data_IF_268610551138
#
_entry.id   IF_268610551138
#
_cell.length_a   1.000
_cell.length_b   1.000
_cell.length_c   1.000
_cell.angle_alpha   90.00
_cell.angle_beta   90.00
_cell.angle_gamma   90.00
#
_symmetry.space_group_name_H-M   'P 1'
#
loop_
_entity.id
_entity.type
_entity.pdbx_description
1 polymer ?
#
# COMPACT_ATOMS: atom_id res chain seq x y z
N UNK A 1 27.58 8.06 -0.33
CA UNK A 1 27.50 6.74 -1.03
C UNK A 1 26.19 6.09 -0.35
N UNK A 2 24.81 6.62 -0.15
CA UNK A 2 23.67 5.87 0.62
C UNK A 2 22.78 5.10 -0.32
N UNK A 3 23.57 3.96 -0.59
CA UNK A 3 22.03 3.91 -1.72
C UNK A 3 22.47 2.20 -1.95
N UNK A 4 21.94 1.43 -0.89
CA UNK A 4 22.03 -0.43 -1.32
C UNK A 4 20.90 -0.84 -0.24
N UNK A 5 20.26 0.28 0.32
CA UNK A 5 19.43 -0.87 1.56
C UNK A 5 17.76 -0.90 0.62
N UNK A 6 17.60 -0.42 -0.80
CA UNK A 6 15.93 -0.27 -1.00
C UNK A 6 15.69 -1.76 -1.91
N UNK A 7 16.86 -2.14 -2.25
CA UNK A 7 16.45 -3.51 -2.98
C UNK A 7 16.06 -5.23 -2.44
N UNK A 8 16.22 -4.82 -1.33
CA UNK A 8 16.53 -6.39 -0.54
C UNK A 8 15.14 -6.53 0.63
N UNK A 9 14.17 -5.50 0.17
CA UNK A 9 13.12 -6.28 1.20
C UNK A 9 11.74 -6.94 0.00
N UNK A 10 11.66 -6.10 -1.07
CA UNK A 10 10.88 -6.56 -2.21
C UNK A 10 10.42 -7.87 -2.82
N UNK A 11 11.33 -8.47 -2.51
CA UNK A 11 11.40 -10.10 -2.86
C UNK A 11 10.54 -11.19 -1.15
N UNK A 12 10.53 -10.58 -0.34
CA UNK A 12 9.62 -11.08 0.80
C UNK A 12 8.01 -12.00 0.89
N UNK A 13 7.33 -11.24 -0.30
CA UNK A 13 5.73 -11.68 -0.47
C UNK A 13 5.76 -12.22 -1.94
N UNK A 14 4.99 -13.59 -1.92
CA UNK A 14 4.82 -14.37 -2.58
C UNK A 14 5.54 -14.69 -4.03
N UNK A 15 5.69 -15.68 -4.39
CA UNK A 15 6.65 -16.75 -5.26
C UNK A 15 7.58 -15.88 -6.70
N UNK A 16 8.23 -16.40 -6.74
CA UNK A 16 9.49 -17.02 -7.62
C UNK A 16 11.28 -16.19 -7.26
N UNK A 17 11.65 -16.97 -7.40
CA UNK A 17 13.44 -16.71 -7.61
C UNK A 17 13.57 -15.46 -8.37
N UNK A 18 14.58 -14.89 -7.46
CA UNK A 18 15.32 -13.69 -8.23
C UNK A 18 16.40 -13.48 -6.92
N UNK A 19 17.58 -14.29 -7.07
CA UNK A 19 18.96 -14.04 -6.97
C UNK A 19 19.33 -12.52 -6.70
N UNK A 20 19.78 -12.25 -5.04
CA UNK A 20 20.06 -11.02 -4.97
C UNK A 20 21.89 -10.40 -5.46
N UNK A 21 22.08 -9.53 -6.21
CA UNK A 21 22.87 -8.53 -6.83
C UNK A 21 23.98 -8.64 -5.97
N UNK A 22 23.90 -9.06 -4.78
CA UNK A 22 25.34 -9.29 -3.66
C UNK A 22 26.48 -10.44 -3.90
N UNK A 23 26.12 -11.53 -4.74
CA UNK A 23 26.30 -12.98 -4.70
C UNK A 23 26.22 -13.81 -3.20
N UNK A 24 24.89 -13.30 -2.19
CA UNK A 24 24.82 -14.23 -1.38
C UNK A 24 23.30 -14.85 -1.73
N UNK A 25 23.76 -16.32 -1.82
CA UNK A 25 22.92 -17.06 -2.03
C UNK A 25 22.28 -17.26 -0.64
N UNK A 26 20.98 -16.62 -0.77
CA UNK A 26 19.54 -17.05 0.34
C UNK A 26 19.62 -18.26 0.82
N UNK A 27 19.83 -18.97 1.77
CA UNK A 27 19.13 -20.59 1.87
C UNK A 27 17.69 -20.56 2.69
N UNK A 28 17.48 -21.69 2.71
CA UNK A 28 16.26 -21.50 3.10
C UNK A 28 15.41 -21.10 4.30
N UNK A 29 16.42 -21.05 5.19
CA UNK A 29 16.46 -20.87 6.87
C UNK A 29 15.99 -19.06 6.87
N UNK A 30 16.61 -18.32 5.77
CA UNK A 30 16.69 -16.73 5.58
C UNK A 30 15.04 -16.13 5.74
N UNK A 31 14.08 -17.38 5.21
CA UNK A 31 12.56 -17.03 4.87
C UNK A 31 11.80 -16.75 6.37
N UNK A 32 12.26 -16.95 7.28
CA UNK A 32 11.54 -17.51 8.65
C UNK A 32 11.97 -16.54 9.85
N UNK A 33 13.34 -15.52 9.49
CA UNK A 33 14.13 -14.43 10.29
C UNK A 33 13.39 -13.49 10.93
N UNK A 34 13.43 -13.61 12.50
CA UNK A 34 12.89 -12.23 12.83
C UNK A 34 13.55 -11.22 12.62
N UNK A 35 12.91 -9.84 13.11
CA UNK A 35 13.46 -8.54 13.11
C UNK A 35 14.40 -8.45 14.01
N UNK A 36 14.24 -9.18 15.32
CA UNK A 36 15.64 -8.62 15.69
C UNK A 36 16.82 -9.69 15.38
N UNK A 37 16.61 -10.89 14.81
CA UNK A 37 18.00 -11.77 14.52
C UNK A 37 18.36 -11.03 13.24
N UNK A 38 17.55 -10.49 11.94
CA UNK A 38 17.74 -9.55 11.07
C UNK A 38 19.00 -8.47 11.64
N UNK A 39 18.37 -7.43 12.73
CA UNK A 39 19.02 -6.15 13.15
C UNK A 39 20.10 -6.61 13.84
N UNK A 40 20.34 -7.82 14.60
CA UNK A 40 21.87 -8.41 14.96
C UNK A 40 22.83 -8.36 14.06
N UNK A 41 22.31 -9.27 12.74
CA UNK A 41 23.10 -9.57 12.01
C UNK A 41 23.54 -8.31 11.21
N UNK A 42 23.31 -7.42 11.21
CA UNK A 42 23.28 -5.91 10.24
C UNK A 42 24.50 -5.31 11.77
N UNK A 43 24.36 -5.21 12.63
CA UNK A 43 24.59 -4.71 13.89
C UNK A 43 25.81 -5.18 13.72
N UNK A 44 26.43 -6.69 13.68
CA UNK A 44 27.25 -7.44 14.02
C UNK A 44 28.27 -7.31 12.67
N UNK A 45 27.49 -7.25 11.81
CA UNK A 45 28.16 -7.03 10.07
C UNK A 45 29.11 -5.67 10.11
N UNK A 46 28.44 -4.36 10.35
CA UNK A 46 29.20 -3.21 10.54
C UNK A 46 29.98 -3.07 11.64
N UNK A 47 30.30 -4.21 13.01
CA UNK A 47 31.19 -4.53 14.13
C UNK A 47 32.03 -5.02 13.42
N UNK A 48 31.90 -6.09 12.82
CA UNK A 48 32.82 -6.52 11.50
C UNK A 48 34.06 -6.14 11.06
N UNK A 49 33.25 -4.63 10.24
CA UNK A 49 34.03 -3.71 9.53
C UNK A 49 34.30 -2.79 9.71
N UNK A 50 34.85 -2.78 11.39
CA UNK A 50 34.85 -1.57 12.35
C UNK A 50 34.68 -0.50 12.12
N UNK A 51 33.41 -0.27 11.54
CA UNK A 51 32.20 0.93 11.51
C UNK A 51 31.62 1.21 13.06
N UNK A 52 31.38 0.08 13.88
CA UNK A 52 31.41 0.08 14.95
C UNK A 52 32.05 -0.26 15.92
N UNK A 53 32.77 0.56 17.23
CA UNK A 53 33.96 0.26 17.86
C UNK A 53 33.35 0.06 19.31
N UNK A 54 32.31 0.33 19.49
CA UNK A 54 31.78 0.44 21.30
C UNK A 54 30.74 -0.56 20.94
N UNK A 55 30.28 -0.82 22.55
CA UNK A 55 29.17 -1.67 22.71
C UNK A 55 27.47 -0.21 22.50
N UNK A 56 27.88 0.55 22.63
CA UNK A 56 27.00 1.90 22.62
C UNK A 56 26.72 2.28 21.57
N UNK A 57 27.46 2.34 20.88
CA UNK A 57 27.23 2.09 19.50
C UNK A 57 26.35 1.07 18.43
N UNK A 58 26.82 -0.32 19.30
CA UNK A 58 26.22 -1.43 18.51
C UNK A 58 25.17 -1.34 18.70
N UNK A 59 24.60 -1.10 20.30
CA UNK A 59 23.21 -1.14 20.39
C UNK A 59 22.51 -0.39 19.84
N UNK A 60 23.07 1.18 19.21
CA UNK A 60 22.44 2.06 18.67
C UNK A 60 22.10 1.93 17.17
N UNK A 61 23.28 1.07 16.64
CA UNK A 61 22.82 0.65 15.34
C UNK A 61 21.84 -0.72 15.36
N UNK A 62 21.63 -1.36 16.33
CA UNK A 62 20.90 -2.48 16.34
C UNK A 62 19.46 -1.97 16.68
N UNK A 63 19.21 -0.80 17.28
CA UNK A 63 17.79 -0.55 17.51
C UNK A 63 17.38 0.15 16.27
N UNK A 64 18.16 0.83 15.50
CA UNK A 64 17.76 1.15 14.26
C UNK A 64 17.25 0.26 13.46
N UNK A 65 17.98 -0.48 12.90
CA UNK A 65 17.96 -1.89 12.19
C UNK A 65 16.92 -2.57 12.49
N UNK A 66 16.32 -2.93 14.04
CA UNK A 66 15.29 -3.38 14.14
C UNK A 66 14.51 -2.36 13.81
N UNK A 67 14.13 -1.17 13.88
CA UNK A 67 12.84 -0.43 13.33
C UNK A 67 12.64 0.05 12.05
N UNK A 68 13.91 -0.29 11.19
CA UNK A 68 13.60 -0.47 9.73
C UNK A 68 13.24 -1.70 9.50
N UNK A 69 13.49 -2.44 10.01
CA UNK A 69 12.75 -4.07 9.97
C UNK A 69 11.46 -4.05 9.72
N UNK A 70 10.97 -3.55 11.12
CA UNK A 70 9.40 -3.52 11.42
C UNK A 70 9.03 -2.89 10.50
N UNK A 71 9.39 -1.48 10.66
CA UNK A 71 8.55 -0.48 9.58
C UNK A 71 8.55 -0.93 8.01
N UNK A 72 9.66 -1.35 7.36
CA UNK A 72 9.58 -2.33 6.18
C UNK A 72 8.24 -3.55 5.96
N UNK A 73 8.63 -4.56 7.44
CA UNK A 73 7.35 -5.28 7.33
C UNK A 73 6.44 -4.74 7.77
N UNK A 74 5.77 -3.78 7.99
CA UNK A 74 4.66 -2.74 8.24
C UNK A 74 3.94 -2.60 6.63
N UNK A 75 4.89 -1.61 6.09
CA UNK A 75 4.80 -0.95 4.69
C UNK A 75 4.31 -2.21 3.96
N UNK A 76 5.20 -3.67 4.18
CA UNK A 76 4.86 -4.80 2.82
C UNK A 76 3.49 -5.48 3.26
N UNK A 77 3.38 -5.64 4.66
CA UNK A 77 1.94 -5.52 5.09
C UNK A 77 0.67 -4.99 4.66
N UNK A 78 0.80 -3.81 4.42
CA UNK A 78 -0.49 -2.92 4.06
C UNK A 78 -0.11 -2.60 2.52
N UNK A 79 0.58 -3.12 1.77
CA UNK A 79 1.30 -3.15 0.72
C UNK A 79 0.40 -4.50 -0.18
N UNK A 80 0.85 -5.53 0.73
CA UNK A 80 -0.32 -6.63 0.33
C UNK A 80 -1.65 -6.78 0.44
N UNK A 81 -2.18 -5.93 1.87
CA UNK A 81 -3.61 -5.38 1.89
C UNK A 81 -4.36 -4.56 1.09
N UNK A 82 -3.79 -3.11 0.74
CA UNK A 82 -4.06 -2.91 -0.51
C UNK A 82 -4.51 -3.34 -1.72
N UNK A 83 -3.48 -4.13 -2.12
CA UNK A 83 -3.58 -5.26 -3.23
C UNK A 83 -4.31 -5.76 -3.36
N UNK A 84 -4.76 -6.60 -2.27
CA UNK A 84 -5.78 -7.67 -1.66
C UNK A 84 -7.30 -6.61 -1.83
N UNK A 85 -7.48 -5.94 -1.08
CA UNK A 85 -8.55 -4.86 -0.97
C UNK A 85 -9.14 -4.40 -1.95
N UNK A 86 -8.10 -3.64 -3.53
CA UNK A 86 -8.20 -3.48 -4.32
C UNK A 86 -8.39 -4.85 -5.32
N UNK A 87 -7.95 -5.54 -5.14
CA UNK A 87 -8.47 -6.63 -6.44
C UNK A 87 -9.74 -7.20 -5.86
N UNK A 88 -10.41 -7.24 -4.63
CA UNK A 88 -12.15 -7.25 -4.28
C UNK A 88 -13.09 -6.34 -4.47
N UNK A 89 -12.83 -4.90 -4.42
CA UNK A 89 -13.27 -4.28 -5.42
C UNK A 89 -13.42 -3.85 -6.82
N UNK A 90 -12.49 -4.54 -7.66
CA UNK A 90 -12.04 -5.02 -9.01
C UNK A 90 -13.22 -6.05 -9.27
N UNK A 91 -12.96 -7.33 -8.51
CA UNK A 91 -14.06 -8.32 -8.50
C UNK A 91 -15.52 -8.04 -8.45
N UNK A 92 -15.69 -7.26 -7.69
CA UNK A 92 -17.26 -6.68 -7.62
C UNK A 92 -17.92 -6.19 -8.29
N UNK A 93 -16.94 -5.29 -9.07
CA UNK A 93 -17.32 -4.47 -10.19
C UNK A 93 -17.31 -5.27 -11.60
N UNK A 94 -16.52 -6.14 -11.48
CA UNK A 94 -16.76 -7.11 -12.80
C UNK A 94 -17.87 -8.42 -12.67
N UNK A 95 -17.87 -8.30 -11.62
CA UNK A 95 -19.35 -9.47 -11.40
C UNK A 95 -20.83 -7.85 -11.16
N UNK A 96 -20.15 -7.41 -11.88
CA UNK A 96 -21.88 -6.73 -11.49
C UNK A 96 -22.79 -6.43 -10.85
N UNK A 97 -22.26 -6.68 -10.05
CA UNK A 97 -22.94 -6.30 -7.74
C UNK A 97 -23.96 -5.10 -8.70
N UNK A 98 -25.28 -5.67 -8.04
CA UNK A 98 -26.02 -4.38 -8.01
C UNK A 98 -25.92 -3.27 -7.17
N UNK A 99 -26.05 -2.05 -8.09
CA UNK A 99 -25.94 -1.18 -6.53
C UNK A 99 -24.41 -1.11 -5.90
N UNK A 100 -23.46 -1.78 -6.38
CA UNK A 100 -21.79 -1.39 -6.33
C UNK A 100 -21.14 -0.34 -7.37
N UNK A 101 -21.33 1.12 -7.06
CA UNK A 101 -21.22 1.76 -8.04
C UNK A 101 -19.60 2.32 -6.85
N UNK A 102 -18.43 2.70 -7.05
CA UNK A 102 -17.30 3.71 -6.02
C UNK A 102 -17.26 4.92 -6.74
N UNK A 103 -17.73 5.17 -7.99
CA UNK A 103 -17.27 6.65 -7.97
C UNK A 103 -18.28 7.86 -7.08
N UNK A 104 -19.41 7.46 -6.51
CA UNK A 104 -19.47 7.98 -5.25
C UNK A 104 -19.73 7.63 -4.20
N UNK A 105 -20.25 7.96 -3.04
CA UNK A 105 -20.51 7.65 -1.79
C UNK A 105 -21.82 7.13 -1.53
N UNK A 106 -22.44 7.32 -1.97
CA UNK A 106 -24.27 6.68 -2.60
C UNK A 106 -24.39 5.70 -3.39
N UNK A 107 -23.05 5.04 -3.82
CA UNK A 107 -23.71 4.18 -4.79
C UNK A 107 -24.16 4.24 -6.13
N UNK A 108 -24.14 5.28 -6.23
CA UNK A 108 -25.63 5.96 -7.16
C UNK A 108 -24.42 6.06 -8.43
N UNK A 109 -24.77 5.53 -9.88
CA UNK A 109 -23.92 5.86 -11.51
C UNK A 109 -24.17 7.44 -11.68
N UNK A 110 -23.31 7.88 -11.57
CA UNK A 110 -23.22 9.46 -12.06
C UNK A 110 -23.02 9.79 -13.23
N UNK A 111 -22.14 8.33 -14.53
CA UNK A 111 -22.00 8.61 -14.93
C UNK A 111 -22.56 7.43 -16.09
N UNK A 112 -23.68 7.76 -16.63
CA UNK A 112 -24.71 6.86 -17.58
C UNK A 112 -24.07 6.00 -18.99
N UNK A 113 -22.89 6.44 -19.11
CA UNK A 113 -21.94 6.24 -20.24
C UNK A 113 -20.94 5.11 -20.04
N UNK A 114 -20.82 4.82 -18.54
CA UNK A 114 -19.48 4.02 -18.02
C UNK A 114 -19.92 2.96 -17.26
N UNK A 115 -19.81 2.00 -17.52
CA UNK A 115 -19.96 0.45 -17.49
C UNK A 115 -19.41 0.39 -15.87
N UNK A 116 -19.91 -0.74 -14.82
CA UNK A 116 -18.43 -1.34 -14.10
C UNK A 116 -17.37 -1.96 -14.22
N UNK A 117 -17.61 -2.31 -15.59
CA UNK A 117 -16.14 -2.66 -16.29
C UNK A 117 -15.25 -1.66 -16.70
N UNK A 118 -15.87 -0.44 -17.17
CA UNK A 118 -14.87 0.41 -17.43
C UNK A 118 -14.28 1.24 -16.31
N UNK A 119 -15.38 1.36 -15.24
CA UNK A 119 -14.92 1.79 -14.05
C UNK A 119 -13.90 0.83 -13.03
N UNK A 120 -13.70 -0.42 -13.55
CA UNK A 120 -12.66 -1.27 -12.95
C UNK A 120 -11.54 -1.19 -13.92
N UNK A 121 -11.54 -1.22 -15.07
CA UNK A 121 -10.81 -0.88 -15.59
C UNK A 121 -9.60 0.50 -15.12
N UNK A 122 -10.24 1.91 -15.33
CA UNK A 122 -10.25 2.64 -14.62
C UNK A 122 -9.15 2.84 -13.20
N UNK A 123 -9.84 1.52 -12.17
CA UNK A 123 -8.97 1.00 -11.16
C UNK A 123 -7.08 1.14 -11.43
N UNK A 124 -7.91 -0.31 -12.20
CA UNK A 124 -6.74 -1.05 -12.53
C UNK A 124 -5.43 0.07 -13.23
N UNK A 125 -5.57 1.07 -14.12
CA UNK A 125 -4.84 1.78 -14.88
C UNK A 125 -4.29 3.00 -14.00
N UNK A 126 -4.84 2.96 -12.51
CA UNK A 126 -4.61 4.17 -11.91
C UNK A 126 -5.32 5.46 -11.96
N UNK A 127 -6.29 5.56 -13.13
CA UNK A 127 -7.01 6.55 -13.22
C UNK A 127 -7.86 6.93 -12.35
N UNK A 128 -8.27 6.01 -11.34
CA UNK A 128 -9.61 6.24 -10.42
C UNK A 128 -8.45 5.32 -9.01
N UNK A 129 -8.38 6.13 -7.92
CA UNK A 129 -7.50 5.87 -6.71
C UNK A 129 -8.92 5.36 -5.58
N UNK A 130 -9.22 4.51 -5.27
CA UNK A 130 -9.54 3.38 -4.03
C UNK A 130 -9.63 4.04 -2.86
N UNK A 131 -10.63 4.30 -2.18
CA UNK A 131 -10.48 4.97 -0.57
C UNK A 131 -11.22 4.13 0.14
N UNK A 132 -11.02 3.43 1.94
CA UNK A 132 -11.61 3.16 2.56
C UNK A 132 -11.53 4.18 3.06
N UNK A 133 -12.46 4.61 3.67
CA UNK A 133 -13.80 5.39 5.29
C UNK A 133 -13.79 4.45 6.08
N UNK A 134 -12.78 4.15 7.16
CA UNK A 134 -12.48 3.10 8.43
C UNK A 134 -13.78 3.88 9.44
N UNK A 135 -13.75 5.29 9.36
CA UNK A 135 -14.53 5.80 10.60
C UNK A 135 -16.11 6.21 10.71
N UNK A 136 -16.72 6.12 9.15
CA UNK A 136 -17.84 6.51 8.61
C UNK A 136 -18.70 5.45 8.81
N UNK A 137 -20.18 5.88 9.34
CA UNK A 137 -20.93 4.72 9.55
C UNK A 137 -21.82 4.67 8.10
N UNK A 138 -22.45 3.40 7.13
CA UNK A 138 -21.38 1.98 7.36
C UNK A 138 -20.16 1.80 8.00
N UNK A 139 -19.23 1.57 8.92
CA UNK A 139 -18.27 1.52 8.78
C UNK A 139 -17.92 0.63 7.50
N UNK A 140 -16.35 0.63 6.47
CA UNK A 140 -16.14 -0.03 5.71
C UNK A 140 -16.68 0.39 4.41
N UNK A 141 -17.33 1.77 4.51
CA UNK A 141 -17.63 2.52 3.04
C UNK A 141 -16.11 2.59 2.24
N UNK A 142 -16.04 1.72 1.22
CA UNK A 142 -15.42 1.53 -0.01
C UNK A 142 -15.99 3.06 -0.94
N UNK A 143 -14.90 3.65 -1.41
CA UNK A 143 -15.53 4.61 -2.75
C UNK A 143 -14.34 4.93 -3.63
N UNK A 144 -14.26 5.74 -4.58
CA UNK A 144 -13.47 5.80 -5.21
C UNK A 144 -13.07 7.75 -6.01
N UNK A 145 -11.84 8.24 -6.01
CA UNK A 145 -11.89 9.74 -6.39
C UNK A 145 -11.25 9.73 -7.48
N UNK A 146 -11.37 10.39 -8.97
CA UNK A 146 -10.41 10.64 -10.06
C UNK A 146 -9.01 10.72 -9.53
N UNK A 147 -7.99 10.22 -10.12
CA UNK A 147 -6.35 10.81 -9.68
C UNK A 147 -6.03 11.69 -10.27
N UNK A 148 -6.73 12.32 -11.58
CA UNK A 148 -6.34 13.38 -12.25
C UNK A 148 -7.56 14.13 -11.80
N UNK A 149 -7.03 15.37 -11.24
CA UNK A 149 -8.40 16.65 -10.95
C UNK A 149 -8.80 17.27 -12.58
N UNK A 150 -7.86 17.14 -13.46
CA UNK A 150 -7.98 17.87 -14.72
C UNK A 150 -8.91 17.81 -15.66
N UNK A 151 -9.37 16.06 -15.97
CA UNK A 151 -10.28 15.51 -16.36
C UNK A 151 -11.73 15.93 -16.84
N UNK A 152 -12.46 16.04 -17.84
CA UNK A 152 -13.75 16.41 -17.79
C UNK A 152 -14.37 15.95 -17.13
N UNK A 153 -14.66 14.43 -16.53
CA UNK A 153 -15.55 13.80 -16.00
C UNK A 153 -15.20 14.60 -14.50
N UNK A 154 -14.08 14.87 -13.88
CA UNK A 154 -13.45 15.10 -12.54
C UNK A 154 -14.55 16.56 -12.73
N UNK A 155 -14.90 17.33 -13.60
CA UNK A 155 -15.82 18.34 -13.75
C UNK A 155 -16.90 18.34 -13.45
N UNK A 156 -17.43 16.82 -13.73
CA UNK A 156 -19.00 16.81 -13.31
C UNK A 156 -19.29 17.81 -12.24
N UNK A 157 -20.74 18.07 -12.23
CA UNK A 157 -20.94 19.03 -11.06
C UNK A 157 -21.85 18.51 -10.00
N UNK A 158 -22.19 16.71 -10.68
CA UNK A 158 -22.91 15.70 -9.33
C UNK A 158 -21.55 15.03 -8.89
N UNK A 159 -20.37 14.99 -9.63
CA UNK A 159 -19.02 14.75 -8.86
C UNK A 159 -18.76 15.58 -8.44
N UNK A 160 -18.69 16.79 -8.68
CA UNK A 160 -17.70 17.68 -7.60
C UNK A 160 -18.76 17.59 -6.45
N UNK A 161 -19.77 17.85 -6.19
CA UNK A 161 -21.16 17.63 -5.00
C UNK A 161 -20.72 16.41 -4.13
N UNK A 162 -20.57 15.26 -4.54
CA UNK A 162 -19.42 13.59 -3.81
C UNK A 162 -18.59 14.43 -3.37
N UNK A 163 -17.53 14.64 -4.51
CA UNK A 163 -16.45 14.78 -3.70
C UNK A 163 -16.04 15.85 -2.78
N UNK A 164 -16.51 16.76 -2.54
CA UNK A 164 -16.79 17.91 -1.59
C UNK A 164 -17.15 16.57 -0.27
N UNK A 165 -18.04 16.86 -0.52
CA UNK A 165 -18.64 15.50 0.61
C UNK A 165 -17.51 14.45 1.25
N UNK A 166 -16.88 13.66 0.50
CA UNK A 166 -16.42 12.73 0.31
C UNK A 166 -14.62 13.26 0.96
N UNK A 167 -14.42 15.16 0.98
CA UNK A 167 -13.23 15.50 1.40
C UNK A 167 -13.86 15.69 2.85
N UNK A 168 -14.55 16.10 3.35
CA UNK A 168 -15.40 16.00 3.85
C UNK A 168 -15.24 15.46 5.49
N UNK A 169 -15.55 14.03 4.94
CA UNK A 169 -15.75 12.75 5.74
C UNK A 169 -13.98 12.23 5.58
N UNK A 170 -13.02 12.32 4.71
CA UNK A 170 -11.86 12.24 5.13
C UNK A 170 -11.13 13.28 6.21
N UNK A 171 -11.54 14.44 6.06
CA UNK A 171 -10.86 15.42 6.99
C UNK A 171 -11.70 14.95 8.23
N UNK A 172 -13.10 14.31 8.67
CA UNK A 172 -13.49 13.75 10.11
C UNK A 172 -12.94 12.92 10.60
N UNK A 173 -12.32 11.73 9.88
CA UNK A 173 -11.83 10.68 10.38
C UNK A 173 -10.84 9.44 9.86
N UNK A 174 -10.75 8.66 9.91
CA UNK A 174 -9.74 7.82 9.70
C UNK A 174 -9.82 7.21 7.95
N UNK A 175 -9.56 7.65 6.97
CA UNK A 175 -9.22 6.75 5.56
C UNK A 175 -7.92 6.40 5.33
N UNK A 176 -8.67 5.43 4.24
CA UNK A 176 -6.67 4.68 3.81
C UNK A 176 -7.17 5.22 2.08
N UNK A 177 -6.29 5.52 1.35
CA UNK A 177 -6.10 5.48 0.26
C UNK A 177 -5.43 4.12 -0.10
N UNK A 178 -6.17 3.05 -1.10
CA UNK A 178 -5.31 1.75 -1.85
C UNK A 178 -4.78 2.25 -2.92
N UNK A 179 -3.45 1.42 -2.74
CA UNK A 179 -2.70 1.59 -4.30
C UNK A 179 -3.06 0.57 -5.05
#
# INVERSE_FOLDING_TARGET
MGSFALGYLLGMTFSDTSIPANGYTMDRSDRDMTSEEWAKICADDDKSKGLITSKKEWKAAYEKYLKESKDSKEESYWNAWDSAAKAKVVERLRNHENGYWVLTYLKEPIYPQFTQDDIANFIESGELKVISLDSVPPVGVVTAMWADESREEAKDPTYIKHLERLKQEMKKGQYRIIN
#
